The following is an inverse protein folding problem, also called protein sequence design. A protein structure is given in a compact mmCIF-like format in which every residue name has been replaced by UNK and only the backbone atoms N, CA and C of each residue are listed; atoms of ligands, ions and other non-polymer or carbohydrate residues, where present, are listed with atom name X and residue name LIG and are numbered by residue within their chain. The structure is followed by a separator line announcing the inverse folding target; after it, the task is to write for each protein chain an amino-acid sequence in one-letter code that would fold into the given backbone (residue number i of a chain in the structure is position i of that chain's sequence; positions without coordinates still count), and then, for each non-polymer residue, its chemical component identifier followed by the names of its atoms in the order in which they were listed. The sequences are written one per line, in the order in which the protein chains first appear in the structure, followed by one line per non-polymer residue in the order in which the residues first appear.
data_IF_715402202798
#
_entry.id   IF_715402202798
#
_cell.length_a   1.000
_cell.length_b   1.000
_cell.length_c   1.000
_cell.angle_alpha   90.00
_cell.angle_beta   90.00
_cell.angle_gamma   90.00
#
_symmetry.space_group_name_H-M   'P 1'
#
loop_
_entity.id
_entity.type
_entity.pdbx_description
1 polymer ?
#
# COMPACT_ATOMS: atom_id res chain seq x y z
N UNK A 1 -40.15 16.88 -59.42
CA UNK A 1 -39.76 16.29 -58.32
C UNK A 1 -38.40 16.50 -57.94
N UNK A 2 -37.87 16.97 -57.13
CA UNK A 2 -36.98 17.42 -57.16
C UNK A 2 -35.98 16.37 -55.86
N UNK A 3 -34.90 15.79 -56.40
CA UNK A 3 -33.94 15.18 -55.90
C UNK A 3 -33.07 16.11 -54.83
N UNK A 4 -33.57 15.75 -53.51
CA UNK A 4 -32.66 16.31 -52.38
C UNK A 4 -31.41 15.64 -52.36
N UNK A 5 -29.97 16.34 -52.66
CA UNK A 5 -28.87 15.57 -52.58
C UNK A 5 -28.40 15.79 -51.16
N UNK A 6 -28.53 14.60 -50.32
CA UNK A 6 -27.58 14.56 -48.55
C UNK A 6 -26.24 15.25 -48.67
N UNK A 7 -26.20 16.32 -47.97
CA UNK A 7 -24.91 16.55 -47.68
C UNK A 7 -23.88 15.76 -47.24
N UNK A 8 -22.25 15.23 -47.08
CA UNK A 8 -21.60 14.61 -46.75
C UNK A 8 -21.58 15.15 -45.10
N UNK A 9 -21.12 13.60 -44.06
CA UNK A 9 -21.41 14.23 -43.00
C UNK A 9 -19.54 14.24 -42.66
N UNK A 10 -19.42 15.45 -42.27
CA UNK A 10 -18.22 15.43 -41.75
C UNK A 10 -17.52 14.11 -40.87
N UNK A 11 -16.51 13.86 -41.41
CA UNK A 11 -16.19 13.02 -40.10
C UNK A 11 -15.78 13.38 -38.83
N UNK A 12 -16.32 12.90 -37.68
CA UNK A 12 -16.26 13.27 -36.17
C UNK A 12 -14.40 13.48 -35.85
N UNK A 13 -15.15 15.19 -34.86
CA UNK A 13 -13.92 14.84 -34.88
C UNK A 13 -13.29 14.00 -33.67
N UNK A 14 -11.93 13.18 -34.10
CA UNK A 14 -11.36 12.65 -32.70
C UNK A 14 -10.79 13.30 -31.50
N UNK A 15 -11.62 13.11 -30.96
CA UNK A 15 -11.76 13.42 -29.64
C UNK A 15 -10.15 13.42 -28.97
N UNK A 16 -9.23 13.76 -29.21
CA UNK A 16 -7.92 13.84 -28.54
C UNK A 16 -7.78 13.70 -27.35
N UNK A 17 -7.63 12.42 -26.63
CA UNK A 17 -7.76 12.58 -25.02
C UNK A 17 -5.97 13.52 -24.68
N UNK A 18 -5.94 14.04 -23.71
CA UNK A 18 -5.02 14.63 -23.43
C UNK A 18 -4.12 13.39 -22.64
N UNK A 19 -2.72 13.68 -23.38
CA UNK A 19 -1.97 12.40 -22.56
C UNK A 19 -2.36 11.82 -21.42
N UNK A 20 -1.88 10.61 -21.31
CA UNK A 20 -2.17 9.81 -19.68
C UNK A 20 -0.67 10.27 -19.35
N UNK A 21 -0.41 10.37 -17.54
CA UNK A 21 0.62 10.97 -17.34
C UNK A 21 1.48 9.58 -17.02
N UNK A 22 2.82 9.87 -17.51
CA UNK A 22 3.97 8.86 -17.04
C UNK A 22 4.04 8.72 -15.52
N UNK A 23 3.86 7.09 -15.12
CA UNK A 23 3.91 7.39 -13.86
C UNK A 23 5.17 6.33 -13.36
N UNK A 24 6.00 6.64 -12.43
CA UNK A 24 7.15 6.80 -12.23
C UNK A 24 6.60 5.47 -10.58
N UNK A 25 7.11 4.09 -10.81
CA UNK A 25 6.43 3.61 -9.29
C UNK A 25 7.79 3.02 -8.50
N UNK A 26 7.83 3.00 -7.20
CA UNK A 26 9.09 2.70 -6.42
C UNK A 26 8.02 1.00 -5.83
N UNK A 27 8.64 0.34 -5.62
CA UNK A 27 8.06 -0.85 -4.97
C UNK A 27 6.97 -1.54 -6.26
N UNK A 28 7.37 -1.48 -7.36
CA UNK A 28 6.11 -1.95 -8.13
C UNK A 28 6.18 -3.90 -8.06
N UNK A 29 7.12 -4.10 -7.72
CA UNK A 29 7.06 -5.77 -7.68
C UNK A 29 6.95 -6.18 -6.30
N UNK A 30 6.33 -5.54 -5.42
CA UNK A 30 6.19 -5.60 -3.71
C UNK A 30 4.16 -6.12 -3.59
N UNK A 31 3.97 -6.40 -2.79
CA UNK A 31 2.38 -6.61 -2.60
C UNK A 31 1.54 -5.67 -3.23
N UNK A 32 1.84 -3.90 -2.25
CA UNK A 32 0.57 -3.12 -2.82
C UNK A 32 1.42 -2.54 -4.05
N UNK A 33 2.62 -2.61 -4.22
CA UNK A 33 3.59 -2.23 -5.54
C UNK A 33 2.70 -2.64 -7.02
N UNK A 34 2.68 -3.88 -6.59
CA UNK A 34 2.31 -5.00 -7.93
C UNK A 34 0.93 -4.35 -8.38
N UNK A 35 -0.16 -4.46 -7.60
CA UNK A 35 -1.65 -4.16 -7.64
C UNK A 35 -1.40 -2.90 -8.38
N UNK A 36 -0.79 -1.67 -7.45
CA UNK A 36 -0.90 -0.19 -8.32
C UNK A 36 -0.02 -0.27 -9.57
N UNK A 37 0.65 -0.81 -10.02
CA UNK A 37 1.21 -1.87 -11.25
C UNK A 37 0.20 -1.17 -12.18
N UNK A 38 -0.57 -3.28 -11.83
CA UNK A 38 -1.97 -3.65 -12.22
C UNK A 38 -2.63 -2.42 -12.59
N UNK A 39 -3.21 -1.44 -11.84
CA UNK A 39 -4.24 -0.37 -11.58
C UNK A 39 -3.94 0.68 -12.81
N UNK A 40 -2.56 1.04 -12.81
CA UNK A 40 -2.07 1.97 -13.74
C UNK A 40 -1.98 2.03 -14.94
N UNK A 41 -1.99 0.71 -15.53
CA UNK A 41 -1.84 0.17 -16.78
C UNK A 41 -3.47 -0.24 -16.83
N UNK A 42 -4.14 -0.22 -15.96
CA UNK A 42 -5.57 -0.34 -16.77
C UNK A 42 -6.20 0.89 -16.64
N UNK A 43 -5.66 1.69 -15.98
CA UNK A 43 -5.90 3.16 -16.27
C UNK A 43 -5.31 3.45 -17.62
N UNK A 44 -4.45 3.04 -17.94
CA UNK A 44 -3.75 3.53 -19.27
C UNK A 44 -2.76 4.62 -19.12
N UNK A 45 -1.88 4.52 -18.06
CA UNK A 45 -0.78 5.30 -17.87
C UNK A 45 0.34 4.23 -18.67
N UNK A 46 1.61 4.86 -19.01
CA UNK A 46 2.98 4.23 -19.04
C UNK A 46 3.68 4.81 -17.61
N UNK A 47 3.88 3.28 -17.63
CA UNK A 47 4.76 3.35 -16.08
C UNK A 47 6.36 3.00 -16.17
N UNK A 48 6.92 3.67 -15.35
CA UNK A 48 8.70 3.79 -14.88
C UNK A 48 8.58 2.87 -14.10
N UNK A 49 9.26 1.42 -14.10
CA UNK A 49 9.01 0.38 -12.28
C UNK A 49 10.60 0.49 -12.03
N UNK A 50 10.80 0.80 -10.33
CA UNK A 50 11.71 0.96 -10.23
C UNK A 50 11.90 -0.95 -9.48
N UNK A 51 13.17 -1.59 -10.12
CA UNK A 51 13.16 -3.34 -9.67
C UNK A 51 14.29 -3.61 -9.37
N UNK A 52 14.55 -4.47 -8.50
CA UNK A 52 15.93 -4.73 -7.64
C UNK A 52 16.26 -6.57 -9.02
N UNK A 53 15.84 -6.89 -9.51
CA UNK A 53 15.85 -8.06 -9.80
C UNK A 53 15.37 -7.71 -11.54
N UNK A 54 15.80 -8.56 -12.25
CA UNK A 54 15.19 -8.44 -13.98
C UNK A 54 13.85 -9.12 -13.85
N UNK A 55 12.65 -8.12 -14.49
CA UNK A 55 11.82 -8.79 -15.04
C UNK A 55 11.25 -8.97 -16.24
N UNK A 56 9.95 -10.06 -16.92
CA UNK A 56 10.02 -10.05 -18.31
C UNK A 56 9.35 -9.02 -18.64
N UNK A 57 9.57 -8.49 -19.77
CA UNK A 57 9.30 -7.61 -21.17
C UNK A 57 7.34 -7.62 -20.90
N UNK A 58 7.23 -6.36 -20.09
CA UNK A 58 5.55 -6.07 -20.11
C UNK A 58 5.11 -4.81 -20.82
N UNK A 59 3.77 -5.14 -21.71
CA UNK A 59 3.75 -3.76 -22.21
C UNK A 59 2.61 -2.59 -21.35
N UNK A 60 3.54 -1.75 -21.63
CA UNK A 60 3.21 -0.08 -21.06
C UNK A 60 4.02 -0.01 -19.42
N UNK A 61 5.04 -1.03 -19.34
CA UNK A 61 6.23 -1.11 -18.73
C UNK A 61 7.76 -0.85 -19.11
N UNK A 62 8.24 0.29 -18.31
CA UNK A 62 9.51 0.56 -18.52
C UNK A 62 10.31 0.08 -17.10
N UNK A 63 10.40 -1.21 -17.54
CA UNK A 63 11.49 -1.72 -15.90
C UNK A 63 12.95 -0.97 -16.04
N UNK A 64 13.09 -0.29 -14.42
CA UNK A 64 14.43 0.07 -14.49
C UNK A 64 15.38 -0.36 -13.34
N UNK A 65 16.48 -1.08 -13.27
CA UNK A 65 17.17 -2.10 -12.35
C UNK A 65 17.97 -0.82 -11.92
N UNK A 66 17.35 -1.39 -10.14
CA UNK A 66 18.53 -0.65 -9.03
C UNK A 66 17.70 -0.45 -7.78
N UNK A 67 17.90 -0.79 -6.69
CA UNK A 67 16.90 -0.06 -5.50
C UNK A 67 17.20 1.69 -5.25
N UNK A 68 16.77 1.88 -3.59
CA UNK A 68 16.40 2.98 -3.71
C UNK A 68 18.15 3.67 -2.77
N UNK A 69 18.90 3.10 -2.83
CA UNK A 69 20.31 3.69 -2.59
C UNK A 69 21.18 4.18 -4.08
N UNK A 70 20.25 3.13 -5.27
CA UNK A 70 20.97 3.46 -6.64
C UNK A 70 20.49 4.91 -7.13
N UNK A 71 21.02 6.11 -6.69
CA UNK A 71 20.71 7.05 -7.26
C UNK A 71 20.91 7.19 -8.85
N UNK A 72 21.65 6.72 -9.68
CA UNK A 72 21.89 6.45 -10.79
C UNK A 72 20.29 5.56 -11.26
N UNK A 73 20.06 4.91 -10.91
CA UNK A 73 18.71 4.01 -11.43
C UNK A 73 17.51 5.32 -10.63
N UNK A 74 17.83 5.78 -9.84
CA UNK A 74 16.35 6.75 -9.35
C UNK A 74 16.12 8.02 -10.48
N UNK A 75 17.45 8.30 -10.72
CA UNK A 75 17.45 9.55 -11.78
C UNK A 75 16.76 8.74 -12.83
N UNK A 76 17.31 7.70 -13.76
CA UNK A 76 16.91 7.11 -14.65
C UNK A 76 15.15 6.79 -14.68
N UNK A 77 14.82 6.50 -13.66
CA UNK A 77 13.55 6.19 -12.97
C UNK A 77 12.29 7.37 -13.15
N UNK A 78 12.81 8.22 -12.62
CA UNK A 78 12.16 9.78 -12.69
C UNK A 78 11.83 10.75 -13.93
N UNK A 79 12.66 10.40 -14.86
CA UNK A 79 13.61 10.98 -15.92
C UNK A 79 12.21 10.46 -17.20
N UNK A 80 11.59 12.17 -17.29
CA UNK A 80 10.12 12.01 -18.55
C UNK A 80 8.83 11.41 -17.67
N UNK A 81 8.74 11.34 -16.16
CA UNK A 81 8.08 11.22 -15.37
C UNK A 81 7.11 12.31 -15.19
N UNK A 82 5.72 12.17 -15.08
CA UNK A 82 5.03 13.14 -14.61
C UNK A 82 4.95 13.14 -13.21
N UNK A 83 4.39 11.90 -12.64
CA UNK A 83 4.30 11.58 -11.04
C UNK A 83 4.82 10.32 -10.86
N UNK A 84 5.35 10.69 -9.50
CA UNK A 84 5.93 9.47 -8.61
C UNK A 84 5.08 8.90 -7.59
N UNK A 85 5.10 7.90 -7.64
CA UNK A 85 4.07 6.79 -6.33
C UNK A 85 5.16 6.26 -5.70
N UNK A 86 5.41 7.05 -4.49
CA UNK A 86 6.66 5.62 -3.36
C UNK A 86 5.92 5.06 -2.85
N UNK A 87 5.75 3.47 -3.09
CA UNK A 87 5.84 2.59 -1.82
C UNK A 87 6.45 1.93 -1.85
N UNK A 88 8.22 1.86 -2.26
CA UNK A 88 9.19 0.81 -1.28
C UNK A 88 9.56 1.46 -0.20
N UNK A 89 9.72 0.29 0.92
CA UNK A 89 9.94 0.27 1.56
C UNK A 89 10.50 -0.85 2.41
N UNK A 90 10.87 -1.19 3.86
CA UNK A 90 10.56 -2.13 4.70
C UNK A 90 9.78 -1.63 5.18
N UNK A 91 8.86 -2.93 5.78
CA UNK A 91 7.81 -3.47 6.91
C UNK A 91 7.81 -4.11 7.84
N UNK A 92 8.97 -4.48 7.62
CA UNK A 92 9.33 -5.52 9.07
C UNK A 92 10.88 -6.28 9.04
N UNK A 93 12.01 -5.68 9.83
CA UNK A 93 13.41 -6.57 9.96
C UNK A 93 13.66 -6.33 11.28
N UNK A 94 14.16 -7.27 11.60
CA UNK A 94 15.12 -7.60 12.64
C UNK A 94 16.09 -6.40 12.95
N UNK A 95 16.81 -5.72 12.24
CA UNK A 95 17.53 -4.35 12.33
C UNK A 95 16.61 -3.39 12.09
N UNK A 96 16.69 -2.21 13.29
CA UNK A 96 16.22 -1.31 13.07
C UNK A 96 16.97 -0.46 12.17
N UNK A 97 18.55 -0.38 12.13
CA UNK A 97 19.12 0.63 11.00
C UNK A 97 18.56 0.46 9.55
N UNK A 98 18.12 -0.73 9.08
CA UNK A 98 17.68 -1.36 7.97
C UNK A 98 16.28 -0.62 6.96
N UNK A 99 15.45 -0.02 8.39
CA UNK A 99 14.38 0.58 8.39
C UNK A 99 15.18 1.78 7.92
N UNK A 100 15.92 3.02 8.78
CA UNK A 100 16.62 4.21 8.54
C UNK A 100 16.80 4.13 7.04
N UNK A 101 17.61 2.93 6.65
CA UNK A 101 18.28 3.29 5.27
C UNK A 101 17.13 2.83 4.16
N UNK A 102 15.79 2.48 4.42
CA UNK A 102 14.99 1.90 3.22
C UNK A 102 14.24 2.99 3.31
N UNK A 103 13.25 3.66 4.39
CA UNK A 103 12.21 4.40 4.71
C UNK A 103 13.10 5.55 4.27
N UNK A 104 13.86 6.27 5.28
CA UNK A 104 14.38 7.52 5.52
C UNK A 104 15.39 7.58 4.22
N UNK A 105 16.11 7.16 4.12
CA UNK A 105 17.56 7.96 3.49
C UNK A 105 17.01 7.17 2.23
N UNK A 106 16.25 6.24 1.70
CA UNK A 106 15.29 5.63 0.00
C UNK A 106 14.79 6.85 -0.17
N UNK A 107 13.87 7.17 0.57
CA UNK A 107 12.93 8.19 0.52
C UNK A 107 13.58 9.60 -0.08
N UNK A 108 14.54 9.91 0.73
CA UNK A 108 15.45 11.49 0.58
C UNK A 108 16.25 11.04 -0.52
N UNK A 109 16.71 10.33 -1.21
CA UNK A 109 17.09 9.93 -2.15
C UNK A 109 16.05 9.76 -3.42
N UNK A 110 14.34 9.76 -3.48
CA UNK A 110 14.19 9.87 -4.18
C UNK A 110 13.30 11.41 -4.13
N UNK A 111 13.14 11.73 -3.67
CA UNK A 111 12.95 13.48 -3.38
C UNK A 111 14.25 14.36 -4.32
N UNK A 112 14.79 13.39 -4.11
CA UNK A 112 16.39 14.51 -4.44
C UNK A 112 16.53 14.57 -6.12
N UNK A 113 16.33 12.82 -6.49
CA UNK A 113 16.20 12.38 -8.20
C UNK A 113 15.07 13.57 -8.69
N UNK A 114 13.91 13.12 -8.13
CA UNK A 114 12.59 14.24 -8.35
C UNK A 114 12.90 15.80 -8.64
N UNK A 115 13.35 16.12 -7.52
CA UNK A 115 14.19 17.60 -7.51
C UNK A 115 14.77 17.72 -8.98
N UNK A 116 16.15 16.99 -9.09
CA UNK A 116 17.16 17.23 -9.92
C UNK A 116 16.43 17.11 -11.61
N UNK A 117 15.41 16.28 -11.96
CA UNK A 117 14.46 16.03 -12.89
C UNK A 117 13.51 16.84 -13.00
N UNK A 118 13.15 17.70 -12.44
CA UNK A 118 11.93 18.72 -12.13
C UNK A 118 10.75 18.19 -11.79
N UNK A 119 10.42 17.09 -11.60
CA UNK A 119 9.28 15.84 -11.50
C UNK A 119 8.42 16.36 -10.47
N UNK A 120 7.60 16.83 -9.89
CA UNK A 120 7.07 17.75 -9.08
C UNK A 120 5.79 16.90 -7.94
N UNK A 121 5.54 16.48 -8.81
CA UNK A 121 4.06 15.46 -8.10
C UNK A 121 4.14 14.15 -7.18
N UNK A 122 4.36 13.52 -6.44
CA UNK A 122 4.52 13.01 -5.27
C UNK A 122 3.13 12.01 -4.72
N UNK A 123 2.99 11.09 -5.03
CA UNK A 123 2.54 10.41 -4.04
C UNK A 123 3.21 9.07 -3.29
N UNK A 124 3.27 9.75 -1.89
CA UNK A 124 3.86 9.00 -0.89
C UNK A 124 2.78 7.80 -0.02
N UNK A 125 3.54 6.42 -0.36
CA UNK A 125 2.94 5.51 0.71
C UNK A 125 3.33 5.67 1.86
N UNK A 126 2.79 5.98 3.32
CA UNK A 126 3.43 5.89 4.14
C UNK A 126 2.77 5.13 4.97
N UNK A 127 2.08 4.84 6.45
CA UNK A 127 1.41 3.84 7.60
C UNK A 127 0.87 4.66 8.02
N UNK A 128 0.00 4.31 9.09
CA UNK A 128 -0.79 4.41 9.98
C UNK A 128 -0.44 4.65 10.89
N UNK A 129 1.23 3.33 11.28
CA UNK A 129 2.00 3.14 12.42
C UNK A 129 2.86 4.87 12.33
N UNK A 130 3.12 5.35 11.00
CA UNK A 130 3.68 6.68 11.20
C UNK A 130 2.92 8.15 12.59
N UNK A 131 1.46 7.57 12.96
CA UNK A 131 1.35 8.36 14.29
C UNK A 131 1.55 8.63 15.85
N UNK A 132 2.06 6.80 15.67
CA UNK A 132 2.71 6.47 17.00
C UNK A 132 4.23 5.76 16.88
N UNK A 133 5.15 7.17 16.48
CA UNK A 133 6.93 6.72 16.11
C UNK A 133 7.33 5.91 17.48
N UNK A 134 6.64 6.45 18.61
CA UNK A 134 7.06 6.04 19.91
C UNK A 134 7.09 4.17 19.60
N UNK A 135 6.17 3.44 19.12
CA UNK A 135 5.85 2.49 19.54
C UNK A 135 6.71 1.18 18.83
N UNK A 136 7.49 1.49 17.66
CA UNK A 136 8.25 1.03 17.23
C UNK A 136 9.10 1.59 16.11
N UNK A 137 10.27 1.28 15.81
CA UNK A 137 11.36 1.77 14.69
C UNK A 137 10.94 1.63 13.15
N UNK A 138 10.09 0.92 13.07
CA UNK A 138 9.14 0.89 11.73
C UNK A 138 8.30 2.24 11.32
N UNK A 139 7.18 2.53 13.12
CA UNK A 139 6.43 4.00 12.66
C UNK A 139 7.58 4.67 12.89
N UNK A 140 8.40 4.49 13.70
CA UNK A 140 9.74 5.85 13.42
C UNK A 140 10.01 6.57 12.26
N UNK A 141 10.86 5.70 11.42
CA UNK A 141 11.16 5.85 10.29
C UNK A 141 10.26 6.08 9.30
N UNK A 142 8.93 5.54 9.22
CA UNK A 142 7.81 5.90 8.25
C UNK A 142 7.34 7.59 9.03
N UNK A 143 7.68 7.97 10.19
CA UNK A 143 7.71 9.43 10.58
C UNK A 143 8.20 10.34 10.45
N UNK A 144 9.67 9.72 9.90
CA UNK A 144 10.76 10.69 9.80
C UNK A 144 10.97 10.80 8.13
N UNK A 145 10.11 9.71 7.44
CA UNK A 145 10.18 9.79 6.00
C UNK A 145 9.29 11.16 5.95
N UNK A 146 7.79 11.05 6.27
CA UNK A 146 6.83 12.18 5.96
C UNK A 146 7.77 13.36 6.36
N UNK A 147 8.15 13.61 7.66
CA UNK A 147 8.77 14.66 7.84
C UNK A 147 9.91 15.29 6.50
N UNK A 148 10.56 14.23 5.32
CA UNK A 148 11.24 14.76 5.10
C UNK A 148 10.09 15.06 3.69
N UNK A 149 9.22 14.52 3.02
CA UNK A 149 8.23 14.55 1.89
C UNK A 149 7.81 16.01 2.47
N UNK A 150 7.27 16.11 3.56
CA UNK A 150 6.69 17.58 4.12
C UNK A 150 7.18 18.83 4.18
N UNK A 151 8.74 19.15 4.53
CA UNK A 151 9.70 19.48 4.19
C UNK A 151 9.84 19.82 2.52
N UNK A 152 9.66 18.94 1.88
CA UNK A 152 10.35 18.81 -0.06
C UNK A 152 9.35 20.48 -0.20
N UNK A 153 9.96 20.54 -1.36
CA UNK A 153 9.40 21.78 -2.35
C UNK A 153 8.05 20.86 -3.55
N UNK A 154 8.10 19.32 -2.86
CA UNK A 154 6.81 18.75 -4.07
C UNK A 154 5.67 19.03 -3.81
N UNK A 155 4.64 18.62 -4.75
CA UNK A 155 3.14 18.31 -4.64
C UNK A 155 3.08 17.27 -4.39
N UNK A 156 3.03 17.37 -2.95
CA UNK A 156 2.80 15.75 -2.10
C UNK A 156 1.43 15.38 -1.61
N UNK A 157 1.42 14.21 -2.25
CA UNK A 157 0.37 13.65 -1.23
C UNK A 157 0.87 12.24 -0.31
N UNK A 158 0.42 12.06 0.88
CA UNK A 158 1.36 11.22 1.35
C UNK A 158 0.00 10.09 2.26
N UNK A 159 -0.01 8.67 2.04
CA UNK A 159 -1.71 7.89 2.01
C UNK A 159 -1.09 6.88 3.37
N UNK A 160 -1.54 7.15 4.43
CA UNK A 160 -1.37 6.12 5.40
C UNK A 160 -2.45 5.22 5.82
N UNK A 161 -2.19 3.95 5.02
CA UNK A 161 -3.01 2.77 4.88
C UNK A 161 -2.99 2.27 6.45
N UNK A 162 -3.71 1.47 6.53
CA UNK A 162 -4.07 0.71 7.91
C UNK A 162 -3.33 -0.70 7.52
N UNK A 163 -3.79 -1.61 8.06
CA UNK A 163 -3.69 -3.11 7.54
C UNK A 163 -4.00 -3.42 6.17
N UNK A 164 -3.03 -3.24 4.96
CA UNK A 164 -3.51 -4.13 4.01
C UNK A 164 -4.01 -5.42 4.09
N UNK A 165 -4.89 -5.96 3.36
CA UNK A 165 -4.65 -7.10 2.84
C UNK A 165 -5.31 -7.61 1.07
N UNK A 166 -5.24 -8.59 0.90
CA UNK A 166 -5.57 -9.17 -0.77
C UNK A 166 -4.87 -10.15 -1.40
N UNK A 167 -4.89 -10.58 -2.64
CA UNK A 167 -4.17 -11.05 -3.44
C UNK A 167 -2.51 -10.96 -3.17
N UNK A 168 -1.63 -12.02 -2.47
CA UNK A 168 -0.23 -11.95 -2.52
C UNK A 168 0.11 -11.57 -1.54
N UNK A 169 -0.63 -10.75 -0.55
CA UNK A 169 0.03 -10.52 0.88
C UNK A 169 0.26 -12.21 1.44
N UNK A 170 1.49 -11.61 2.48
CA UNK A 170 2.20 -13.00 3.10
C UNK A 170 2.01 -12.84 4.63
N UNK A 171 1.28 -11.37 4.70
CA UNK A 171 1.43 -10.92 6.36
C UNK A 171 0.26 -11.82 6.65
N UNK A 172 -0.94 -11.17 6.24
CA UNK A 172 -2.42 -11.79 6.58
C UNK A 172 -2.16 -13.17 6.58
N UNK A 173 -1.84 -13.70 5.58
CA UNK A 173 -1.60 -15.00 5.67
C UNK A 173 -2.03 -16.00 6.52
N UNK A 174 -1.06 -15.56 7.60
CA UNK A 174 -0.67 -16.67 8.52
C UNK A 174 -1.73 -16.68 9.69
N UNK A 175 -2.95 -15.18 9.86
CA UNK A 175 -4.14 -15.78 10.14
C UNK A 175 -5.28 -16.17 9.41
N UNK A 176 -5.02 -16.33 8.22
CA UNK A 176 -5.92 -17.26 7.33
C UNK A 176 -5.84 -18.77 7.88
N UNK A 177 -4.15 -18.62 7.67
CA UNK A 177 -3.57 -20.26 8.12
C UNK A 177 -3.95 -20.50 9.49
N UNK A 178 -4.00 -20.04 10.57
CA UNK A 178 -4.39 -20.03 11.75
C UNK A 178 -5.67 -20.22 12.28
N UNK A 179 -6.97 -19.32 11.59
CA UNK A 179 -8.11 -19.35 11.33
C UNK A 179 -8.50 -20.90 10.34
N UNK A 180 -7.53 -21.41 9.52
CA UNK A 180 -8.10 -22.76 9.02
C UNK A 180 -8.14 -24.38 10.49
N UNK A 181 -7.37 -23.87 11.40
CA UNK A 181 -6.94 -24.83 12.36
C UNK A 181 -8.44 -24.30 13.81
N UNK A 182 -8.93 -23.34 13.08
CA UNK A 182 -10.13 -22.88 14.36
C UNK A 182 -9.55 -21.66 15.45
N UNK A 183 -7.74 -21.85 15.36
CA UNK A 183 -7.56 -20.88 16.19
C UNK A 183 -6.56 -19.68 16.03
N UNK A 184 -7.69 -18.56 16.15
CA UNK A 184 -6.51 -16.95 15.54
C UNK A 184 -5.82 -16.25 16.93
N UNK A 185 -4.90 -16.39 17.30
CA UNK A 185 -4.21 -15.63 19.05
C UNK A 185 -3.92 -13.86 18.34
N UNK A 186 -4.66 -13.62 19.16
CA UNK A 186 -5.03 -11.67 18.75
C UNK A 186 -3.95 -10.68 19.96
N UNK A 187 -3.50 -10.12 19.56
CA UNK A 187 -2.68 -8.91 20.44
C UNK A 187 -3.97 -8.70 21.63
N UNK A 188 -3.58 -8.14 22.64
CA UNK A 188 -4.26 -7.15 23.63
C UNK A 188 -5.69 -6.68 22.80
N UNK A 189 -6.88 -6.12 24.04
CA UNK A 189 -8.18 -5.76 23.04
C UNK A 189 -7.69 -4.36 22.55
N UNK A 190 -8.55 -4.31 21.45
CA UNK A 190 -8.60 -3.23 20.52
C UNK A 190 -9.40 -3.14 19.07
N UNK A 191 -9.24 -2.22 18.32
CA UNK A 191 -9.70 -2.02 16.98
C UNK A 191 -8.50 -1.59 16.17
N UNK A 192 -9.02 -1.73 14.54
CA UNK A 192 -8.02 -1.41 13.15
C UNK A 192 -9.23 -1.56 12.17
N UNK A 193 -8.71 -0.75 11.09
CA UNK A 193 -8.82 -0.37 10.05
C UNK A 193 -8.02 -1.61 9.43
N UNK A 194 -9.07 -1.57 8.04
CA UNK A 194 -8.32 -2.67 7.21
C UNK A 194 -8.65 -1.96 5.66
N UNK A 195 -7.56 -2.54 4.87
CA UNK A 195 -7.81 -2.07 3.26
C UNK A 195 -7.01 -3.07 2.09
N UNK A 196 -8.76 -3.31 0.75
CA UNK A 196 -8.02 -4.35 0.30
C UNK A 196 -6.86 -3.78 -0.53
N UNK A 197 -6.01 -4.44 -1.24
CA UNK A 197 -4.92 -3.55 -1.76
C UNK A 197 -5.39 -3.56 -3.26
N UNK A 198 -6.38 -3.62 -4.08
CA UNK A 198 -6.56 -3.44 -5.36
C UNK A 198 -7.52 -1.90 -4.96
N UNK A 199 -8.58 -1.26 -3.61
CA UNK A 199 -8.72 -0.46 -3.75
C UNK A 199 -7.72 0.81 -3.25
N UNK A 200 -6.91 0.32 -2.35
CA UNK A 200 -5.38 1.23 -1.78
C UNK A 200 -4.94 1.47 -3.19
N UNK A 201 -4.68 0.58 -4.14
CA UNK A 201 -4.12 0.91 -5.82
C UNK A 201 -4.81 1.73 -6.66
N UNK A 202 -5.94 2.01 -6.59
CA UNK A 202 -6.76 2.48 -6.81
C UNK A 202 -6.81 3.40 -6.51
N UNK A 203 -6.69 4.37 -5.63
CA UNK A 203 -6.70 5.35 -4.89
C UNK A 203 -5.04 6.24 -5.19
N UNK A 204 -4.39 5.41 -5.20
CA UNK A 204 -2.88 5.60 -5.57
C UNK A 204 -3.01 5.74 -7.35
N UNK A 205 -3.48 5.20 -7.85
CA UNK A 205 -3.52 5.79 -9.40
C UNK A 205 -4.53 6.97 -9.43
N UNK A 206 -5.76 7.57 -8.52
CA UNK A 206 -6.48 8.41 -8.78
C UNK A 206 -5.54 9.59 -8.64
N UNK A 207 -5.24 9.60 -7.41
CA UNK A 207 -4.27 10.23 -6.75
C UNK A 207 -2.86 11.20 -7.60
N UNK A 208 -2.23 10.46 -8.42
CA UNK A 208 -1.36 10.28 -9.54
C UNK A 208 -1.66 11.12 -10.97
N UNK A 209 -2.82 10.70 -10.71
CA UNK A 209 -4.12 11.29 -12.28
C UNK A 209 -4.93 12.54 -11.52
N UNK A 210 -4.75 12.79 -10.52
CA UNK A 210 -5.47 13.91 -10.13
C UNK A 210 -4.53 15.80 -9.89
N UNK A 211 -4.96 16.80 -9.84
CA UNK A 211 -4.50 17.63 -9.56
C UNK A 211 -5.34 18.84 -8.85
N UNK A 212 -4.96 19.99 -7.80
CA UNK A 212 -5.83 20.72 -7.12
C UNK A 212 -5.94 20.55 -5.93
N UNK A 213 -6.66 21.35 -5.13
CA UNK A 213 -6.16 21.23 -3.58
C UNK A 213 -6.70 20.27 -2.47
N UNK A 214 -7.31 19.19 -2.99
CA UNK A 214 -7.68 18.22 -2.79
C UNK A 214 -6.89 17.39 -2.34
N UNK A 215 -5.68 17.06 -3.09
CA UNK A 215 -4.33 16.49 -3.38
C UNK A 215 -3.11 17.02 -3.31
N UNK A 216 -2.46 18.36 -2.80
CA UNK A 216 -1.61 18.98 -2.75
C UNK A 216 -1.53 19.19 -1.34
N UNK A 217 -0.85 19.04 -0.85
CA UNK A 217 0.27 18.64 0.50
C UNK A 217 -1.06 18.38 1.53
N UNK A 218 -1.60 17.37 1.15
CA UNK A 218 -2.50 16.18 2.11
C UNK A 218 -2.48 15.12 2.81
N UNK A 219 -2.78 14.40 3.77
CA UNK A 219 -2.44 13.56 4.07
C UNK A 219 -3.62 12.32 4.54
N UNK A 220 -3.63 11.58 3.86
CA UNK A 220 -5.23 10.51 3.71
C UNK A 220 -4.99 9.24 4.46
N UNK A 221 -5.98 8.71 5.09
CA UNK A 221 -5.79 7.58 5.73
C UNK A 221 -6.96 6.57 5.61
N UNK A 222 -7.04 6.05 4.15
CA UNK A 222 -7.98 5.48 3.81
C UNK A 222 -8.11 3.88 4.27
N UNK A 223 -9.38 3.53 4.13
CA UNK A 223 -9.88 1.90 4.72
C UNK A 223 -10.83 1.46 3.68
N UNK A 224 -11.75 0.24 4.55
CA UNK A 224 -12.94 0.12 4.01
C UNK A 224 -14.34 0.79 4.05
N UNK A 225 -14.10 1.29 4.57
CA UNK A 225 -15.17 2.56 5.24
C UNK A 225 -16.24 2.01 6.31
N UNK A 226 -15.95 1.36 7.03
CA UNK A 226 -16.38 0.36 7.95
C UNK A 226 -16.01 1.45 9.22
N UNK A 227 -17.14 2.23 9.83
CA UNK A 227 -17.22 3.33 11.18
C UNK A 227 -16.96 2.73 11.91
N UNK A 228 -15.56 2.70 12.86
CA UNK A 228 -15.30 2.53 14.18
C UNK A 228 -14.12 1.23 13.58
N UNK A 229 -13.37 0.67 12.53
CA UNK A 229 -12.97 -0.05 11.86
C UNK A 229 -13.64 -1.63 12.47
N UNK A 230 -12.48 -2.56 12.86
CA UNK A 230 -12.79 -4.01 13.17
C UNK A 230 -12.35 -3.99 14.34
N UNK A 231 -13.10 -4.45 15.19
CA UNK A 231 -12.47 -5.03 16.75
C UNK A 231 -11.47 -6.20 16.04
N UNK A 232 -10.28 -6.57 17.05
CA UNK A 232 -9.87 -7.88 16.45
C UNK A 232 -10.03 -9.08 16.80
N UNK A 233 -11.40 -9.25 17.48
CA UNK A 233 -12.22 -10.39 17.43
C UNK A 233 -13.20 -10.46 16.17
N UNK A 234 -13.77 -9.15 15.93
CA UNK A 234 -14.63 -9.25 14.71
C UNK A 234 -13.98 -9.71 13.37
N UNK A 235 -12.66 -9.25 13.46
CA UNK A 235 -11.69 -9.67 12.22
C UNK A 235 -11.24 -11.25 12.17
N UNK A 236 -11.03 -11.85 13.28
CA UNK A 236 -10.76 -12.82 13.38
C UNK A 236 -12.14 -13.96 13.17
N UNK A 237 -13.38 -13.32 13.45
CA UNK A 237 -14.29 -14.35 12.88
C UNK A 237 -14.33 -13.93 11.62
N UNK A 238 -14.26 -13.14 11.07
CA UNK A 238 -14.79 -12.55 8.92
C UNK A 238 -13.61 -13.27 8.73
N UNK A 239 -12.12 -14.03 8.85
CA UNK A 239 -11.29 -14.00 8.47
C UNK A 239 -11.63 -15.74 8.35
N UNK A 240 -11.83 -16.41 10.00
CA UNK A 240 -12.51 -17.71 10.18
C UNK A 240 -13.85 -18.11 8.76
N UNK A 241 -14.42 -17.25 8.86
CA UNK A 241 -15.55 -17.53 7.67
C UNK A 241 -15.11 -17.72 6.11
N UNK A 242 -14.12 -16.79 5.94
CA UNK A 242 -13.62 -16.76 4.60
C UNK A 242 -12.51 -17.95 4.41
N UNK A 243 -12.52 -18.55 5.33
CA UNK A 243 -11.77 -20.02 5.33
C UNK A 243 -12.75 -21.37 5.65
N UNK A 244 -13.73 -20.97 5.76
CA UNK A 244 -15.14 -21.75 6.14
C UNK A 244 -15.26 -22.49 7.13
N UNK A 245 -14.82 -21.55 8.07
CA UNK A 245 -15.04 -21.87 9.79
C UNK A 245 -16.33 -20.78 10.26
N UNK A 246 -17.53 -21.57 10.57
CA UNK A 246 -18.00 -21.03 11.59
C UNK A 246 -18.02 -20.29 12.30
N UNK A 247 -16.96 -20.58 13.51
CA UNK A 247 -16.28 -19.57 14.45
C UNK A 247 -14.86 -20.11 14.39
N UNK A 248 -14.06 -19.47 15.17
CA UNK A 248 -13.39 -19.21 15.81
C UNK A 248 -13.04 -18.86 16.91
N UNK A 249 -11.66 -19.74 17.66
CA UNK A 249 -11.18 -19.29 19.27
C UNK A 249 -10.45 -18.28 18.79
N UNK A 250 -10.93 -16.86 19.61
CA UNK A 250 -9.68 -16.04 19.31
C UNK A 250 -8.80 -15.30 20.69
N UNK A 251 -8.27 -15.77 21.61
CA UNK A 251 -8.07 -15.65 22.49
C UNK A 251 -7.00 -14.24 22.47
N UNK A 252 -7.07 -13.06 23.28
CA UNK A 252 -6.28 -12.12 23.43
C UNK A 252 -5.14 -12.91 24.04
N UNK A 253 -3.92 -12.27 23.78
CA UNK A 253 -2.63 -13.21 24.39
C UNK A 253 -2.42 -11.57 25.00
N UNK A 254 -1.72 -11.40 26.06
CA UNK A 254 -1.06 -10.89 26.85
C UNK A 254 0.23 -10.21 26.44
N UNK A 255 0.78 -8.98 26.23
CA UNK A 255 2.55 -8.27 25.68
C UNK A 255 3.58 -8.97 25.85
N UNK A 256 3.32 -9.86 27.22
CA UNK A 256 4.25 -10.68 27.23
C UNK A 256 4.46 -12.28 27.16
N UNK A 257 3.80 -12.59 26.55
CA UNK A 257 3.64 -13.46 26.06
C UNK A 257 4.03 -13.38 23.99
N UNK A 258 3.15 -12.54 23.76
CA UNK A 258 4.21 -12.26 22.59
C UNK A 258 4.93 -11.76 22.16
N UNK A 259 5.67 -10.89 23.43
CA UNK A 259 7.10 -10.66 23.33
C UNK A 259 7.98 -12.13 23.32
N UNK A 260 7.91 -13.03 23.65
CA UNK A 260 8.14 -14.58 24.43
C UNK A 260 7.84 -15.28 22.96
N UNK A 261 6.91 -15.16 22.16
CA UNK A 261 6.90 -15.49 20.93
C UNK A 261 7.65 -15.26 19.97
N UNK A 262 7.97 -13.89 20.09
CA UNK A 262 9.09 -13.24 18.75
C UNK A 262 10.52 -13.63 19.06
N UNK A 263 10.58 -13.50 20.56
CA UNK A 263 11.61 -14.40 20.69
C UNK A 263 12.14 -15.58 20.29
N UNK A 264 11.15 -16.57 20.42
CA UNK A 264 11.61 -17.83 20.03
C UNK A 264 11.13 -18.28 18.25
N UNK A 265 10.28 -16.98 17.78
CA UNK A 265 10.65 -17.15 16.18
C UNK A 265 11.73 -16.13 16.05
N UNK A 266 12.22 -15.28 16.25
CA UNK A 266 13.67 -14.88 15.77
C UNK A 266 14.79 -15.90 16.01
N UNK A 267 15.33 -16.69 17.13
CA UNK A 267 15.77 -17.90 17.44
C UNK A 267 15.28 -19.08 16.72
N UNK A 268 14.18 -19.24 16.25
CA UNK A 268 14.05 -20.17 15.02
C UNK A 268 14.29 -20.18 13.81
N UNK A 269 13.90 -18.76 13.38
CA UNK A 269 14.23 -18.23 11.83
C UNK A 269 15.27 -16.76 11.76
N UNK A 270 15.60 -16.86 13.09
CA UNK A 270 16.45 -15.74 12.59
C UNK A 270 16.28 -14.17 11.83
N UNK A 271 17.31 -13.50 10.94
CA UNK A 271 16.56 -12.56 9.92
C UNK A 271 15.28 -12.68 9.04
N UNK A 272 14.55 -13.92 8.99
CA UNK A 272 13.53 -14.57 8.41
C UNK A 272 12.41 -14.32 9.06
N UNK A 273 12.15 -13.93 10.42
CA UNK A 273 11.38 -13.85 11.85
C UNK A 273 10.46 -13.00 10.89
N UNK A 274 9.42 -13.53 11.56
CA UNK A 274 7.88 -12.61 10.72
C UNK A 274 7.17 -11.78 12.07
N UNK A 275 7.38 -12.61 13.64
CA UNK A 275 7.13 -12.05 14.30
C UNK A 275 8.26 -11.06 15.41
N UNK A 276 8.47 -9.81 15.20
CA UNK A 276 9.72 -9.20 16.04
C UNK A 276 9.51 -8.50 17.36
N UNK A 277 10.21 -7.88 17.79
CA UNK A 277 9.63 -6.94 18.59
C UNK A 277 9.24 -5.74 19.08
N UNK A 278 9.95 -5.35 17.50
CA UNK A 278 9.14 -4.18 16.92
C UNK A 278 8.03 -4.27 16.62
N UNK A 279 7.33 -5.41 16.17
CA UNK A 279 6.03 -5.78 15.46
C UNK A 279 5.24 -6.08 16.71
N UNK A 280 5.58 -6.48 18.07
CA UNK A 280 4.67 -6.84 19.00
C UNK A 280 4.39 -5.32 19.61
N UNK A 281 5.61 -4.04 19.51
CA UNK A 281 5.48 -2.70 19.93
C UNK A 281 4.27 -2.39 19.59
N UNK A 282 3.75 -2.28 18.01
CA UNK A 282 2.75 -1.49 17.95
C UNK A 282 1.37 -2.43 17.31
N UNK A 283 1.70 -3.68 17.64
CA UNK A 283 0.61 -4.83 17.33
C UNK A 283 -0.49 -4.60 18.81
N UNK A 284 0.46 -4.00 19.95
CA UNK A 284 -0.37 -4.44 21.09
C UNK A 284 -1.07 -2.43 21.26
N UNK A 285 -0.59 -2.03 20.16
CA UNK A 285 -1.61 -0.99 20.83
C UNK A 285 -3.19 -0.86 20.40
N UNK A 286 -4.06 -0.15 21.31
CA UNK A 286 -5.64 -0.29 20.90
C UNK A 286 -6.07 -0.01 19.90
N UNK A 287 -5.71 0.89 19.26
CA UNK A 287 -6.37 1.82 18.54
C UNK A 287 -5.46 2.49 16.90
N UNK A 288 -6.05 1.27 15.91
CA UNK A 288 -5.27 1.45 14.83
C UNK A 288 -6.11 1.83 13.54
N UNK A 289 -7.86 2.06 14.57
CA UNK A 289 -8.55 2.73 13.30
C UNK A 289 -8.16 4.14 13.08
N UNK A 290 -8.41 4.34 11.37
CA UNK A 290 -8.39 5.46 11.10
C UNK A 290 -9.14 6.93 11.31
N UNK A 291 -8.89 7.82 10.95
CA UNK A 291 -9.37 9.29 11.69
C UNK A 291 -10.40 9.38 10.59
N UNK A 292 -11.74 9.79 10.63
CA UNK A 292 -12.90 10.24 9.95
C UNK A 292 -12.40 11.49 9.14
N UNK A 293 -11.74 12.55 9.95
CA UNK A 293 -11.56 13.75 8.95
C UNK A 293 -9.98 13.34 8.14
N UNK A 294 -9.48 12.23 8.02
CA UNK A 294 -8.41 12.17 7.76
C UNK A 294 -8.59 10.89 6.39
N UNK A 295 -9.94 10.86 6.27
CA UNK A 295 -10.27 10.07 5.08
C UNK A 295 -10.50 10.69 4.00
N UNK A 296 -10.02 10.02 2.78
CA UNK A 296 -10.09 10.90 1.35
C UNK A 296 -11.74 11.12 1.25
N UNK A 297 -12.00 12.42 0.62
CA UNK A 297 -13.42 12.49 0.34
C UNK A 297 -14.13 12.19 -0.41
N UNK A 298 -15.05 11.60 -0.25
CA UNK A 298 -15.88 10.84 -1.59
C UNK A 298 -16.09 11.56 -3.05
N UNK A 299 -15.57 12.52 -3.41
CA UNK A 299 -15.25 13.32 -4.53
C UNK A 299 -14.82 12.98 -4.85
N UNK A 300 -13.13 12.40 -4.30
CA UNK A 300 -11.74 11.66 -4.95
C UNK A 300 -11.84 10.46 -5.28
N UNK A 301 -12.26 10.14 -3.99
CA UNK A 301 -12.02 8.52 -3.79
C UNK A 301 -13.26 7.89 -2.60
N UNK A 302 -13.72 6.65 -2.84
CA UNK A 302 -14.05 5.41 -1.94
C UNK A 302 -13.83 4.47 -1.90
N UNK A 303 -14.24 3.39 -1.09
CA UNK A 303 -13.54 1.96 -1.28
C UNK A 303 -15.06 0.91 -1.85
N UNK A 304 -14.52 0.49 -2.61
CA UNK A 304 -15.12 -0.88 -3.79
C UNK A 304 -15.67 -2.23 -3.00
N UNK A 305 -14.75 -2.58 -2.51
CA UNK A 305 -14.54 -3.51 -1.95
C UNK A 305 -14.76 -3.67 -0.45
N UNK A 306 -15.97 -4.21 0.21
CA UNK A 306 -16.30 -4.64 1.46
C UNK A 306 -15.41 -5.41 1.89
N UNK A 307 -15.03 -4.92 3.37
CA UNK A 307 -13.86 -5.60 4.03
C UNK A 307 -14.38 -7.90 4.18
N UNK A 308 -15.58 -7.68 4.57
CA UNK A 308 -16.24 -9.43 4.43
C UNK A 308 -16.02 -10.14 2.95
N UNK A 309 -16.72 -9.20 2.36
CA UNK A 309 -16.41 -10.18 0.89
C UNK A 309 -14.94 -9.55 0.25
N UNK A 310 -13.83 -8.70 0.42
CA UNK A 310 -12.45 -8.50 0.53
C UNK A 310 -12.00 -10.21 0.70
N UNK A 311 -12.05 -10.47 2.31
CA UNK A 311 -11.39 -10.96 2.86
C UNK A 311 -11.67 -12.60 2.24
N UNK A 312 -13.06 -13.31 1.97
CA UNK A 312 -13.47 -14.04 1.34
C UNK A 312 -12.55 -14.66 0.14
N UNK A 313 -12.55 -13.65 -1.30
CA UNK A 313 -12.12 -13.26 -2.07
C UNK A 313 -10.74 -13.48 -2.19
N UNK A 314 -10.32 -13.40 -1.11
CA UNK A 314 -8.85 -13.33 -0.65
C UNK A 314 -8.45 -14.73 -0.79
N UNK A 315 -9.35 -15.60 0.80
CA UNK A 315 -9.00 -16.51 1.06
C UNK A 315 -9.43 -17.55 -0.13
N UNK A 316 -9.89 -16.82 -1.16
CA UNK A 316 -10.19 -17.94 -2.40
C UNK A 316 -9.06 -17.84 -3.30
N UNK A 317 -8.34 -17.17 -3.40
CA UNK A 317 -7.29 -16.63 -4.18
C UNK A 317 -6.43 -17.55 -3.43
N UNK A 318 -5.99 -17.21 -1.96
CA UNK A 318 -5.00 -17.91 -1.48
C UNK A 318 -5.18 -19.83 -1.94
N UNK A 319 -6.51 -20.27 -2.14
CA UNK A 319 -6.90 -21.64 -2.36
C UNK A 319 -6.11 -21.92 -3.47
N UNK A 320 -6.30 -21.28 -4.49
CA UNK A 320 -6.15 -21.28 -5.80
C UNK A 320 -4.88 -21.22 -5.80
N UNK A 321 -4.02 -20.52 -5.34
CA UNK A 321 -2.88 -20.50 -5.13
C UNK A 321 -2.00 -21.97 -4.65
N UNK A 322 -2.85 -22.32 -4.04
CA UNK A 322 -2.27 -23.14 -2.88
C UNK A 322 -1.39 -22.75 -1.57
N UNK A 323 -1.91 -21.60 -0.90
CA UNK A 323 -0.74 -20.96 -0.27
C UNK A 323 -1.99 -21.37 1.10
N UNK A 324 -2.89 -21.90 0.85
CA UNK A 324 -4.04 -22.42 2.32
C UNK A 324 -4.30 -24.39 2.08
#
# INVERSE_FOLDING_TARGET
PALLRGAPRSPGAAVSLAPQPVVAITGATGFVGSHTLEAALAAGHAVRALTRRDQPPQAGVTWVRGDLADRAALGALVQGADVVIHIAGLTNTPDPAQFEAANVTGTAHVIAAMAAAGVRRLVFVSSLAARRPELSSYGASKARAEALVEASALDWTTVRPPAVYGPRDTDMLELFRAARWGLVPLPPGGATSIIHAADLAALLVVLAASTGALIARQTYEPDDGREGGWSHKELAQAIGRAVGRRRVLAPHLPRAVLAAAAAADRLARGDRAKLTPDRVGYMCHPNWVVRSDRRPPPALWGPRIAGEEGLMATAEWYRRERWL
#
